data_IF_476750600977
#
_entry.id   IF_476750600977
#
_cell.length_a   1.000
_cell.length_b   1.000
_cell.length_c   1.000
_cell.angle_alpha   90.00
_cell.angle_beta   90.00
_cell.angle_gamma   90.00
#
_symmetry.space_group_name_H-M   'P 1'
#
loop_
_entity.id
_entity.type
_entity.pdbx_description
1 polymer ?
#
# COMPACT_ATOMS: atom_id res chain seq x y z
N UNK A 1 -21.02 3.21 -19.30
CA UNK A 1 -20.91 5.00 -18.53
C UNK A 1 -19.43 4.63 -17.81
N UNK A 2 -18.58 5.58 -18.54
CA UNK A 2 -16.76 5.15 -18.21
C UNK A 2 -17.01 5.63 -16.92
N UNK A 3 -15.87 4.44 -15.96
CA UNK A 3 -15.27 4.57 -15.06
C UNK A 3 -13.84 4.36 -15.12
N UNK A 4 -13.19 5.03 -16.42
CA UNK A 4 -12.10 5.47 -16.39
C UNK A 4 -11.59 6.63 -15.33
N UNK A 5 -11.78 6.15 -14.45
CA UNK A 5 -11.49 7.26 -12.94
C UNK A 5 -9.49 7.01 -13.42
N UNK A 6 -9.45 8.31 -13.35
CA UNK A 6 -7.98 8.54 -13.60
C UNK A 6 -7.22 8.10 -12.46
N UNK A 7 -5.91 7.44 -12.96
CA UNK A 7 -5.39 6.70 -11.79
C UNK A 7 -4.83 7.59 -10.43
N UNK A 8 -5.09 8.93 -10.39
CA UNK A 8 -5.25 9.86 -9.28
C UNK A 8 -5.91 9.81 -8.70
N UNK A 9 -7.05 9.63 -9.25
CA UNK A 9 -7.87 10.01 -8.33
C UNK A 9 -8.33 8.89 -7.14
N UNK A 10 -8.49 7.62 -7.66
CA UNK A 10 -8.53 6.00 -7.28
C UNK A 10 -7.65 5.83 -6.16
N UNK A 11 -6.40 5.89 -6.72
CA UNK A 11 -4.85 5.91 -5.40
C UNK A 11 -5.10 7.55 -4.18
N UNK A 12 -5.50 8.18 -4.67
CA UNK A 12 -5.65 9.14 -3.77
C UNK A 12 -6.89 9.08 -2.49
N UNK A 13 -8.01 8.84 -2.96
CA UNK A 13 -9.24 8.62 -2.40
C UNK A 13 -9.01 7.09 -1.66
N UNK A 14 -8.29 6.42 -2.19
CA UNK A 14 -8.22 5.04 -1.43
C UNK A 14 -7.38 5.42 -0.50
N UNK A 15 -6.40 5.82 -0.31
CA UNK A 15 -5.22 6.22 0.52
C UNK A 15 -5.46 6.90 2.23
N UNK A 16 -6.48 8.22 0.90
CA UNK A 16 -6.89 9.15 2.49
C UNK A 16 -8.07 8.02 3.14
N UNK A 17 -9.34 7.34 2.86
CA UNK A 17 -9.77 6.76 3.31
C UNK A 17 -8.70 5.61 4.22
N UNK A 18 -8.12 4.80 3.33
CA UNK A 18 -7.11 3.71 4.65
C UNK A 18 -6.33 4.15 5.62
N UNK A 19 -5.83 5.33 5.70
CA UNK A 19 -4.90 6.05 6.20
C UNK A 19 -6.24 7.40 6.86
N UNK A 20 -7.47 7.49 7.02
CA UNK A 20 -7.84 8.46 7.13
C UNK A 20 -8.23 8.57 9.52
N UNK A 21 -8.16 7.07 9.99
CA UNK A 21 -8.41 7.11 10.95
C UNK A 21 -6.85 6.94 11.77
N UNK A 22 -5.75 7.61 11.43
CA UNK A 22 -4.38 7.78 11.75
C UNK A 22 -3.79 6.36 12.48
N UNK A 23 -4.01 5.18 11.93
CA UNK A 23 -3.71 3.97 12.50
C UNK A 23 -2.99 3.52 11.72
N UNK A 24 -1.68 3.48 12.06
CA UNK A 24 -0.62 2.72 11.08
C UNK A 24 -0.12 1.19 11.40
N UNK A 25 -0.25 0.56 10.52
CA UNK A 25 0.50 -1.48 10.94
C UNK A 25 1.10 -1.97 9.68
N UNK A 26 1.67 -2.92 9.97
CA UNK A 26 2.73 -3.13 8.65
C UNK A 26 1.49 -4.03 7.05
N UNK A 27 0.46 -4.51 7.44
CA UNK A 27 -0.59 -4.91 6.57
C UNK A 27 -1.36 -3.77 5.36
N UNK A 28 -1.05 -2.45 6.52
CA UNK A 28 -1.88 -1.32 5.57
C UNK A 28 -0.46 -0.80 4.64
N UNK A 29 0.28 -0.78 5.27
CA UNK A 29 1.94 -0.43 4.39
C UNK A 29 2.53 -1.20 3.10
N UNK A 30 2.12 -2.96 3.93
CA UNK A 30 1.92 -3.79 2.02
C UNK A 30 1.27 -3.48 1.25
N UNK A 31 -0.38 -3.21 1.64
CA UNK A 31 -0.98 -3.03 1.05
C UNK A 31 -0.80 -1.87 0.06
N UNK A 32 -0.49 -1.09 0.68
CA UNK A 32 -0.03 0.53 0.07
C UNK A 32 1.03 -0.03 -1.64
N UNK A 33 2.16 -0.71 -1.21
CA UNK A 33 3.19 -1.36 -1.65
C UNK A 33 2.52 -2.19 -2.99
N UNK A 34 1.31 -2.90 -2.62
CA UNK A 34 0.66 -3.60 -3.76
C UNK A 34 -0.63 -3.22 -4.63
N UNK A 35 -0.87 -2.34 -4.02
CA UNK A 35 -1.89 -1.05 -4.85
C UNK A 35 -1.10 -0.32 -5.89
N UNK A 36 0.31 0.58 -5.20
CA UNK A 36 1.27 0.71 -6.18
C UNK A 36 2.05 0.05 -7.63
N UNK A 37 1.94 -1.55 -7.18
CA UNK A 37 2.67 -2.11 -8.36
C UNK A 37 1.51 -2.08 -9.14
N UNK A 38 0.59 -2.68 -8.21
CA UNK A 38 -1.00 -3.34 -9.62
C UNK A 38 -1.00 -1.76 -10.53
N UNK A 39 -1.16 -0.78 -10.00
CA UNK A 39 -0.94 0.70 -10.73
C UNK A 39 0.53 0.72 -11.88
N UNK A 40 1.70 0.55 -11.21
CA UNK A 40 2.63 0.63 -12.21
C UNK A 40 2.49 -0.75 -13.48
N UNK A 41 1.91 -2.17 -12.73
CA UNK A 41 1.49 -2.69 -14.12
C UNK A 41 1.05 -2.77 -14.75
N UNK A 42 -0.22 -1.98 -14.66
CA UNK A 42 -1.14 -1.06 -15.61
C UNK A 42 -0.71 -0.19 -16.21
N UNK A 43 0.02 0.41 -15.79
CA UNK A 43 0.86 1.73 -16.88
C UNK A 43 1.51 1.15 -17.97
N UNK A 44 2.57 0.06 -17.84
CA UNK A 44 3.54 -1.08 -18.37
C UNK A 44 2.28 -1.70 -19.56
N UNK A 45 1.10 -2.17 -19.44
CA UNK A 45 0.67 -2.79 -20.13
C UNK A 45 -0.12 -1.84 -20.94
N UNK A 46 -0.26 -0.09 -20.32
CA UNK A 46 -0.87 0.76 -21.24
C UNK A 46 -0.11 1.21 -22.05
N UNK A 47 1.13 1.45 -21.83
CA UNK A 47 2.85 1.99 -22.50
C UNK A 47 2.93 3.00 -22.02
N UNK A 48 2.70 3.79 -21.26
CA UNK A 48 2.78 4.83 -20.75
C UNK A 48 3.71 5.09 -19.44
N UNK A 49 5.03 5.18 -19.54
CA UNK A 49 5.86 4.94 -18.76
C UNK A 49 5.85 6.37 -17.95
N UNK A 50 5.14 7.56 -18.54
CA UNK A 50 5.81 8.84 -17.52
C UNK A 50 4.75 8.57 -16.24
N UNK A 51 3.35 7.67 -16.45
CA UNK A 51 2.44 7.37 -15.64
C UNK A 51 3.67 6.63 -14.37
N UNK A 52 4.55 5.68 -14.62
CA UNK A 52 5.29 5.02 -13.42
C UNK A 52 6.35 5.77 -12.50
N UNK A 53 6.81 6.93 -13.30
CA UNK A 53 6.80 7.54 -12.77
C UNK A 53 6.69 8.33 -11.33
N UNK A 54 5.35 8.82 -12.36
CA UNK A 54 4.57 9.38 -11.32
C UNK A 54 3.63 8.63 -9.53
N UNK A 55 3.66 7.67 -10.31
CA UNK A 55 3.15 6.65 -9.26
C UNK A 55 4.27 6.35 -8.40
N UNK A 56 5.34 5.76 -8.63
CA UNK A 56 6.45 6.03 -7.48
C UNK A 56 7.10 7.13 -6.99
N UNK A 57 6.47 8.29 -7.41
CA UNK A 57 6.69 9.85 -6.46
C UNK A 57 5.59 9.95 -5.75
N UNK A 58 4.14 9.68 -5.91
CA UNK A 58 3.56 9.60 -5.18
C UNK A 58 3.85 8.84 -3.72
N UNK A 59 4.23 7.47 -4.00
CA UNK A 59 4.31 6.58 -3.54
C UNK A 59 5.34 7.14 -2.48
N UNK A 60 6.61 7.69 -3.02
CA UNK A 60 7.67 8.08 -2.18
C UNK A 60 7.12 9.27 -1.11
N UNK A 61 6.86 9.96 -2.03
CA UNK A 61 6.45 11.15 -0.88
C UNK A 61 5.29 10.94 0.21
N UNK A 62 4.32 10.33 -0.09
CA UNK A 62 3.42 9.24 1.21
C UNK A 62 4.21 8.62 1.91
N UNK A 63 5.09 7.89 1.70
CA UNK A 63 6.14 7.06 2.59
C UNK A 63 6.63 8.28 3.77
N UNK A 64 7.73 9.09 2.44
CA UNK A 64 8.25 10.03 3.48
C UNK A 64 7.65 10.48 4.47
N UNK A 65 6.39 11.57 3.89
CA UNK A 65 5.38 12.34 4.86
C UNK A 65 4.60 11.95 5.78
N UNK A 66 4.26 10.27 5.79
CA UNK A 66 3.29 10.00 6.40
C UNK A 66 3.81 8.50 7.35
N UNK A 67 4.58 8.00 6.70
CA UNK A 67 5.23 6.17 7.10
C UNK A 67 6.30 6.58 7.82
N UNK A 68 7.88 7.48 7.50
CA UNK A 68 8.71 6.93 7.94
C UNK A 68 9.04 7.81 9.26
N UNK A 69 8.36 8.13 10.32
CA UNK A 69 8.12 8.07 11.43
C UNK A 69 8.09 7.04 12.28
N UNK A 70 6.66 6.68 11.65
CA UNK A 70 5.60 5.39 12.22
C UNK A 70 7.13 3.91 12.20
N UNK A 71 7.81 3.86 11.02
CA UNK A 71 8.63 2.72 10.42
C UNK A 71 9.68 3.08 11.45
N UNK A 72 10.09 3.97 11.84
CA UNK A 72 11.13 4.42 12.82
C UNK A 72 11.02 4.17 14.04
N UNK A 73 9.74 4.17 14.60
CA UNK A 73 9.32 3.95 15.73
C UNK A 73 8.78 2.73 16.01
N UNK A 74 8.85 1.73 14.56
CA UNK A 74 8.85 0.10 15.16
C UNK A 74 10.28 -0.60 15.16
N UNK A 75 11.36 0.55 14.85
CA UNK A 75 12.71 -0.32 14.82
C UNK A 75 13.34 0.01 13.50
N UNK A 76 12.21 0.79 12.57
CA UNK A 76 12.88 -0.12 11.02
C UNK A 76 12.26 -0.82 10.31
N UNK A 77 12.58 -1.45 9.17
CA UNK A 77 11.66 -2.53 8.66
C UNK A 77 12.06 -3.94 9.44
N UNK A 78 13.01 -3.97 10.05
CA UNK A 78 12.80 -5.47 10.59
C UNK A 78 11.88 -5.85 11.52
N UNK A 79 10.47 -4.63 12.10
CA UNK A 79 9.26 -4.47 12.19
C UNK A 79 8.14 -5.23 11.52
N UNK A 80 8.46 -5.34 9.87
CA UNK A 80 7.42 -5.54 9.13
C UNK A 80 8.15 -7.64 9.13
N UNK A 81 9.32 -7.96 8.89
CA UNK A 81 9.91 -9.36 9.36
C UNK A 81 9.39 -9.80 10.55
N UNK A 82 9.33 -9.05 11.44
CA UNK A 82 8.96 -10.00 13.04
C UNK A 82 7.47 -9.91 12.89
N UNK A 83 6.27 -9.23 12.39
CA UNK A 83 4.80 -9.02 12.31
C UNK A 83 4.20 -10.37 11.05
N UNK A 84 5.11 -10.25 10.03
CA UNK A 84 5.04 -11.29 9.20
C UNK A 84 5.45 -13.01 9.81
N UNK A 85 6.36 -12.66 10.27
CA UNK A 85 7.62 -14.02 10.87
C UNK A 85 6.79 -14.27 12.09
N UNK A 86 6.12 -13.83 12.90
CA UNK A 86 5.20 -14.85 14.15
C UNK A 86 3.77 -15.61 13.48
N UNK A 87 3.73 -16.29 13.08
CA UNK A 87 2.65 -17.50 12.75
C UNK A 87 1.66 -16.63 14.42
N UNK A 88 1.03 -15.28 13.92
CA UNK A 88 -0.22 -15.67 15.15
C UNK A 88 -1.34 -16.40 14.92
N UNK A 89 -1.84 -17.09 15.26
CA UNK A 89 -3.49 -18.05 15.00
C UNK A 89 -4.43 -17.25 14.55
N UNK A 90 -4.22 -15.61 14.94
CA UNK A 90 -5.38 -14.98 14.10
C UNK A 90 -5.02 -14.60 12.55
N UNK A 91 -3.77 -14.64 12.28
CA UNK A 91 -3.37 -14.47 10.65
C UNK A 91 -3.73 -15.60 9.82
N UNK A 92 -3.51 -16.98 10.71
CA UNK A 92 -4.03 -17.92 9.96
C UNK A 92 -5.61 -18.17 9.70
N UNK A 93 -6.04 -17.79 10.78
CA UNK A 93 -7.57 -17.48 10.63
C UNK A 93 -8.19 -16.73 9.68
N UNK A 94 -7.53 -15.68 9.33
CA UNK A 94 -8.00 -14.63 8.07
C UNK A 94 -7.42 -14.89 6.83
N UNK A 95 -6.36 -15.54 6.70
CA UNK A 95 -6.25 -16.19 5.58
C UNK A 95 -7.08 -17.29 4.94
N UNK A 96 -7.59 -18.12 5.42
CA UNK A 96 -8.17 -19.29 6.22
C UNK A 96 -9.82 -18.80 5.35
N UNK A 97 -9.86 -17.84 6.46
CA UNK A 97 -11.42 -17.13 5.96
C UNK A 97 -11.84 -16.19 4.96
N UNK A 98 -10.59 -15.67 4.13
CA UNK A 98 -10.50 -14.90 2.73
C UNK A 98 -10.57 -16.40 1.80
N UNK A 99 -9.93 -17.03 1.63
CA UNK A 99 -9.63 -18.04 0.52
C UNK A 99 -11.16 -19.30 0.38
N UNK A 100 -11.90 -19.10 1.26
CA UNK A 100 -13.23 -20.00 1.18
C UNK A 100 -14.46 -18.76 0.65
#
# INVERSE_FOLDING_TARGET
>A
VDTELSPRRSFSEWRLEMFSDGNFNWGRVVALFYFASKLVLKALCTKVPELIRTIMGWTLDFLRERLLGWIQDQGGWDGLLSYFGTPTWQTVTIFVAGVL
#
